data_IF_889113324856
#
_entry.id   IF_889113324856
#
_cell.length_a   1.000
_cell.length_b   1.000
_cell.length_c   1.000
_cell.angle_alpha   90.00
_cell.angle_beta   90.00
_cell.angle_gamma   90.00
#
_symmetry.space_group_name_H-M   'P 1'
#
loop_
_entity.id
_entity.type
_entity.pdbx_description
1 polymer ?
#
# COMPACT_ATOMS: atom_id res chain seq x y z
N UNK A 1 21.16 -18.11 -1.71
CA UNK A 1 19.97 -16.61 -1.62
C UNK A 1 20.63 -15.52 -2.25
N UNK A 2 21.12 -15.53 -1.77
CA UNK A 2 22.06 -13.62 -2.30
C UNK A 2 22.33 -13.42 -2.96
N UNK A 3 23.11 -14.90 -3.95
CA UNK A 3 23.30 -14.79 -4.93
C UNK A 3 21.87 -14.81 -6.29
N UNK A 4 20.66 -15.10 -6.24
CA UNK A 4 19.66 -15.01 -6.56
C UNK A 4 19.19 -13.56 -6.50
N UNK A 5 18.83 -12.96 -5.07
CA UNK A 5 17.89 -12.00 -4.29
C UNK A 5 18.98 -10.33 -5.72
N UNK A 6 20.06 -10.55 -5.02
CA UNK A 6 20.77 -9.35 -6.17
C UNK A 6 20.48 -9.44 -7.62
N UNK A 7 20.27 -10.54 -8.59
CA UNK A 7 20.22 -10.61 -9.94
C UNK A 7 18.18 -10.18 -9.90
N UNK A 8 18.20 -10.49 -9.15
CA UNK A 8 16.28 -9.91 -9.32
C UNK A 8 16.40 -8.37 -9.43
N UNK A 9 16.61 -7.97 -8.01
CA UNK A 9 16.79 -6.97 -7.73
C UNK A 9 17.16 -5.96 -8.83
N UNK A 10 18.66 -6.16 -9.58
CA UNK A 10 18.51 -5.58 -10.77
C UNK A 10 17.80 -6.05 -11.78
N UNK A 11 17.41 -7.14 -12.36
CA UNK A 11 16.20 -6.99 -12.99
C UNK A 11 14.89 -6.67 -12.64
N UNK A 12 14.73 -5.95 -11.43
CA UNK A 12 13.41 -5.55 -11.12
C UNK A 12 14.12 -4.11 -11.24
N UNK A 13 15.23 -3.22 -10.89
CA UNK A 13 15.29 -1.63 -11.31
C UNK A 13 14.91 -1.59 -12.57
N UNK A 14 14.71 -2.50 -13.64
CA UNK A 14 13.87 -1.77 -15.00
C UNK A 14 13.36 -1.79 -14.98
N UNK A 15 12.25 -2.42 -13.90
CA UNK A 15 10.59 -2.47 -13.70
C UNK A 15 10.54 -1.65 -12.62
N UNK A 16 8.80 -0.56 -12.48
CA UNK A 16 9.00 0.01 -11.67
C UNK A 16 8.11 -0.87 -10.20
N UNK A 17 8.93 -0.28 -8.85
CA UNK A 17 8.57 -0.88 -7.55
C UNK A 17 7.11 -1.25 -7.67
N UNK A 18 6.42 -0.05 -8.13
CA UNK A 18 5.06 -0.08 -7.98
C UNK A 18 4.15 -1.31 -8.75
N UNK A 19 4.98 -1.91 -10.34
CA UNK A 19 4.42 -2.92 -11.05
C UNK A 19 4.68 -4.08 -10.20
N UNK A 20 5.93 -4.15 -9.47
CA UNK A 20 6.21 -5.39 -8.50
C UNK A 20 5.19 -5.57 -7.27
N UNK A 21 5.21 -4.68 -6.50
CA UNK A 21 4.04 -4.46 -6.02
C UNK A 21 2.38 -5.01 -6.51
N UNK A 22 1.96 -4.56 -7.65
CA UNK A 22 0.54 -4.96 -8.16
C UNK A 22 0.85 -6.65 -8.49
N UNK A 23 2.01 -7.13 -9.03
CA UNK A 23 2.27 -8.32 -9.12
C UNK A 23 2.18 -9.25 -7.77
N UNK A 24 2.58 -8.99 -6.98
CA UNK A 24 2.60 -9.30 -5.42
C UNK A 24 1.65 -9.49 -5.12
N UNK A 25 0.74 -8.47 -5.00
CA UNK A 25 -0.87 -8.61 -4.46
C UNK A 25 -1.87 -9.20 -5.09
N UNK A 26 -1.48 -9.69 -6.34
CA UNK A 26 -2.02 -10.13 -7.92
C UNK A 26 -1.70 -12.26 -7.07
N UNK A 27 -0.43 -12.07 -6.58
CA UNK A 27 0.19 -13.40 -6.05
C UNK A 27 -1.11 -13.99 -4.51
N UNK A 28 -0.68 -12.69 -3.54
CA UNK A 28 -1.37 -13.27 -2.87
C UNK A 28 -2.85 -13.10 -2.76
N UNK A 29 -3.53 -13.13 -4.09
CA UNK A 29 -4.79 -13.21 -4.12
C UNK A 29 -4.90 -14.35 -4.68
N UNK A 30 -4.25 -14.84 -5.14
CA UNK A 30 -4.26 -16.11 -6.00
C UNK A 30 -4.05 -16.97 -4.74
N UNK A 31 -3.29 -17.00 -3.84
CA UNK A 31 -2.96 -17.97 -2.61
C UNK A 31 -3.57 -17.44 -1.33
N UNK A 32 -5.27 -16.94 -1.79
CA UNK A 32 -5.89 -16.41 -0.64
C UNK A 32 -5.14 -15.92 0.73
N UNK A 33 -4.50 -15.12 0.30
CA UNK A 33 -3.47 -14.68 1.55
C UNK A 33 -3.94 -13.13 1.69
N UNK A 34 -5.11 -12.85 1.01
CA UNK A 34 -5.67 -11.60 1.42
C UNK A 34 -6.84 -11.28 2.13
N UNK A 35 -6.80 -10.54 2.92
CA UNK A 35 -8.78 -10.26 4.22
C UNK A 35 -9.89 -10.28 2.81
N UNK A 36 -9.92 -10.08 2.00
CA UNK A 36 -10.69 -10.09 1.00
C UNK A 36 -10.36 -10.44 -0.28
N UNK A 37 -11.36 -11.06 -1.53
CA UNK A 37 -11.01 -11.06 -2.70
C UNK A 37 -11.59 -9.67 -3.39
N UNK A 38 -10.33 -9.38 -4.27
CA UNK A 38 -10.95 -8.06 -5.30
C UNK A 38 -11.37 -8.30 -6.42
N UNK A 39 -12.04 -7.48 -7.15
CA UNK A 39 -12.54 -7.76 -8.69
C UNK A 39 -11.83 -7.12 -9.44
N UNK A 40 -11.03 -5.57 -9.50
CA UNK A 40 -10.58 -4.59 -9.81
C UNK A 40 -8.96 -4.33 -8.98
N UNK A 41 -8.02 -4.04 -8.99
CA UNK A 41 -6.78 -3.62 -8.76
C UNK A 41 -5.97 -2.95 -9.53
N UNK A 42 -5.79 -1.71 -9.97
CA UNK A 42 -4.55 -0.98 -10.17
C UNK A 42 -4.46 0.14 -9.40
N UNK A 43 -3.70 0.90 -10.43
CA UNK A 43 -2.83 2.12 -9.83
C UNK A 43 -4.26 3.35 -9.65
N UNK A 44 -4.24 4.74 -9.40
CA UNK A 44 -5.99 5.03 -9.56
C UNK A 44 -5.66 6.46 -9.24
N UNK A 45 -6.18 7.69 -10.04
CA UNK A 45 -5.49 8.66 -10.03
C UNK A 45 -6.74 9.83 -10.01
N UNK A 46 -6.95 10.69 -8.75
CA UNK A 46 -8.10 11.49 -8.91
C UNK A 46 -8.26 12.44 -7.64
N UNK A 47 -9.63 13.10 -7.27
CA UNK A 47 -9.59 13.45 -6.06
C UNK A 47 -9.38 12.78 -4.75
N UNK A 48 -8.81 13.16 -3.69
CA UNK A 48 -8.91 12.47 -2.63
C UNK A 48 -8.59 13.46 -1.58
N UNK A 49 -8.41 13.20 -0.17
CA UNK A 49 -8.40 13.56 0.51
C UNK A 49 -6.98 13.36 1.33
N UNK A 50 -6.45 14.98 1.76
CA UNK A 50 -5.23 14.97 1.61
C UNK A 50 -5.48 15.91 3.48
N UNK A 51 -4.48 15.49 3.79
CA UNK A 51 -3.76 16.18 4.80
C UNK A 51 -3.69 18.02 5.28
N UNK A 52 -4.00 19.24 5.60
CA UNK A 52 -3.78 20.62 5.58
C UNK A 52 -3.73 20.80 6.93
N UNK A 53 -2.03 21.32 7.52
CA UNK A 53 -2.68 21.56 8.87
C UNK A 53 -3.86 23.01 8.65
N UNK A 54 -3.81 24.05 8.38
CA UNK A 54 -3.97 25.18 7.67
C UNK A 54 -6.08 25.13 7.45
N UNK A 55 -6.47 23.77 7.03
CA UNK A 55 -7.81 23.17 6.92
C UNK A 55 -8.27 23.48 8.02
N UNK A 56 -9.94 23.91 8.29
CA UNK A 56 -10.20 23.79 9.86
C UNK A 56 -10.26 22.53 10.31
N UNK A 57 -10.69 21.69 9.49
CA UNK A 57 -10.81 19.99 9.67
C UNK A 57 -9.53 19.59 9.69
N UNK A 58 -8.54 20.13 9.62
CA UNK A 58 -6.93 19.14 8.97
C UNK A 58 -7.28 18.67 7.82
N UNK A 59 -8.09 18.45 7.03
CA UNK A 59 -8.14 17.68 5.86
C UNK A 59 -8.51 18.98 4.31
N UNK A 60 -8.30 18.49 3.20
CA UNK A 60 -9.05 18.99 2.01
C UNK A 60 -8.50 18.33 0.82
N UNK A 61 -9.32 18.55 0.00
CA UNK A 61 -9.44 17.57 -1.38
C UNK A 61 -8.04 17.95 -2.44
N UNK A 62 -7.50 17.19 -3.08
CA UNK A 62 -6.98 17.43 -3.70
C UNK A 62 -6.37 16.80 -4.79
N UNK A 63 -6.14 16.64 -6.04
CA UNK A 63 -5.79 15.77 -6.73
C UNK A 63 -4.35 14.93 -6.38
N UNK A 64 -4.51 13.38 -6.39
CA UNK A 64 -3.79 12.66 -5.94
C UNK A 64 -3.51 11.01 -6.60
N UNK A 65 -2.60 9.94 -6.45
CA UNK A 65 -2.69 9.17 -6.61
C UNK A 65 -2.67 8.21 -5.46
N UNK A 66 -3.04 6.83 -6.13
CA UNK A 66 -3.06 5.81 -5.39
C UNK A 66 -2.33 4.82 -5.66
N UNK A 67 -1.30 4.21 -5.06
CA UNK A 67 -0.15 3.50 -6.29
C UNK A 67 -1.09 2.12 -5.95
N UNK A 68 -2.01 1.55 -5.68
CA UNK A 68 -2.73 0.08 -5.69
C UNK A 68 -3.87 0.65 -5.32
N UNK A 69 -5.14 0.33 -5.47
CA UNK A 69 -6.64 0.31 -5.12
C UNK A 69 -6.85 -1.48 -5.32
N UNK A 70 -7.58 -1.68 -4.79
CA UNK A 70 -8.43 -3.12 -5.24
C UNK A 70 -9.36 -2.89 -4.28
N UNK A 71 -10.73 -3.43 -5.10
CA UNK A 71 -11.74 -3.15 -4.81
C UNK A 71 -12.56 -4.90 -4.77
N UNK A 72 -13.20 -4.84 -3.45
CA UNK A 72 -13.85 -5.88 -3.23
C UNK A 72 -14.41 -6.73 -4.35
N UNK A 73 -15.11 -7.83 -4.05
CA UNK A 73 -15.57 -8.51 -5.19
C UNK A 73 -16.73 -9.06 -4.56
N UNK A 74 -18.15 -8.74 -4.26
CA UNK A 74 -18.87 -8.74 -3.81
C UNK A 74 -19.42 -8.24 -2.20
N UNK A 75 -18.19 -7.28 -2.21
CA UNK A 75 -17.77 -7.08 -0.22
C UNK A 75 -17.60 -5.88 -0.93
N UNK A 76 -18.12 -4.78 0.13
CA UNK A 76 -18.19 -3.32 0.25
C UNK A 76 -16.50 -3.20 1.07
N UNK A 77 -15.37 -3.41 0.53
CA UNK A 77 -14.13 -3.60 1.07
C UNK A 77 -13.24 -2.44 -0.21
N UNK A 78 -12.17 -1.95 0.36
CA UNK A 78 -10.91 -1.65 -0.40
C UNK A 78 -9.63 -1.83 0.10
N UNK A 79 -8.53 -2.22 -0.34
CA UNK A 79 -7.49 -2.10 -0.38
C UNK A 79 -6.45 -1.24 -1.04
N UNK A 80 -6.13 -0.03 0.24
CA UNK A 80 -5.63 1.17 -0.35
C UNK A 80 -3.80 0.51 0.19
N UNK A 81 -3.10 0.64 -1.10
CA UNK A 81 -1.50 0.36 -0.77
C UNK A 81 -0.15 1.27 -1.60
N UNK A 82 0.58 1.87 -0.79
CA UNK A 82 1.53 2.79 -1.28
C UNK A 82 2.80 1.83 -1.39
N UNK A 83 3.73 2.45 -2.32
CA UNK A 83 5.01 1.83 -2.35
C UNK A 83 6.03 2.92 -2.35
N UNK A 84 6.76 2.48 -1.65
CA UNK A 84 8.07 3.58 -1.32
C UNK A 84 9.11 2.85 -1.68
N UNK A 85 9.91 3.19 -2.81
CA UNK A 85 11.15 2.79 -3.28
C UNK A 85 12.27 3.92 -2.93
N UNK A 86 12.84 4.10 -1.41
CA UNK A 86 13.58 5.13 -1.17
C UNK A 86 14.68 4.94 -0.06
N UNK A 87 15.39 5.37 -0.10
CA UNK A 87 16.44 4.76 0.16
C UNK A 87 16.34 5.45 2.15
N UNK A 88 14.64 5.74 2.60
CA UNK A 88 14.55 5.83 3.96
C UNK A 88 13.61 4.79 4.17
N UNK A 89 13.15 4.58 5.39
CA UNK A 89 12.03 4.01 5.99
C UNK A 89 10.99 4.56 5.40
N UNK A 90 9.64 3.63 5.80
CA UNK A 90 8.11 4.46 5.23
C UNK A 90 8.26 4.84 6.58
N UNK A 91 7.94 6.61 6.29
CA UNK A 91 7.88 7.36 7.47
C UNK A 91 5.89 7.45 7.62
N UNK A 92 6.18 7.81 9.50
CA UNK A 92 4.67 7.78 10.27
C UNK A 92 3.99 8.84 9.47
N UNK A 93 4.34 9.49 8.90
CA UNK A 93 4.09 10.68 8.23
C UNK A 93 2.90 10.33 6.77
N UNK A 94 4.36 9.70 6.65
CA UNK A 94 3.57 9.15 4.93
C UNK A 94 2.18 8.02 5.02
N UNK A 95 2.46 7.36 6.15
CA UNK A 95 1.43 6.34 6.64
C UNK A 95 0.16 7.18 6.83
N UNK A 96 -0.13 8.33 8.02
CA UNK A 96 -1.03 8.89 8.01
C UNK A 96 -1.64 9.62 6.82
N UNK A 97 -1.06 10.05 5.91
CA UNK A 97 -1.46 10.62 4.07
C UNK A 97 -2.34 9.44 3.74
N UNK A 98 -1.38 8.08 3.86
CA UNK A 98 -2.21 6.98 3.01
C UNK A 98 -3.75 6.66 3.38
N UNK A 99 -4.01 6.94 5.14
CA UNK A 99 -4.81 6.60 5.79
C UNK A 99 -6.21 7.47 5.43
N UNK A 100 -5.83 8.56 5.22
CA UNK A 100 -6.35 9.67 4.61
C UNK A 100 -7.38 9.74 3.49
N UNK A 101 -7.02 8.95 2.68
CA UNK A 101 -6.93 9.48 1.11
C UNK A 101 -8.36 9.10 0.68
N UNK A 102 -9.07 7.75 1.02
CA UNK A 102 -10.43 7.51 0.69
C UNK A 102 -11.29 7.71 2.23
N UNK A 103 -11.15 8.71 3.02
CA UNK A 103 -11.63 8.98 4.25
C UNK A 103 -12.88 9.45 4.36
N UNK A 104 -13.84 9.41 3.08
CA UNK A 104 -15.02 10.07 3.08
C UNK A 104 -15.64 8.15 2.68
N UNK A 105 -15.06 7.66 2.47
CA UNK A 105 -15.61 6.44 2.23
C UNK A 105 -15.85 5.41 3.74
N UNK A 106 -15.17 5.83 4.46
CA UNK A 106 -15.06 4.79 5.75
C UNK A 106 -16.45 4.27 6.20
N UNK A 107 -17.17 5.36 6.42
CA UNK A 107 -18.46 5.01 6.69
C UNK A 107 -19.66 4.05 6.11
N UNK A 108 -18.49 3.69 4.25
CA UNK A 108 -19.82 2.94 3.94
C UNK A 108 -18.60 1.11 3.25
N UNK A 109 -17.77 1.40 3.37
CA UNK A 109 -16.80 0.63 3.48
C UNK A 109 -15.89 -0.18 4.54
N UNK A 110 -15.16 -1.05 4.07
CA UNK A 110 -13.72 -1.93 5.27
C UNK A 110 -12.46 -1.20 4.26
N UNK A 111 -11.70 -0.92 5.07
CA UNK A 111 -10.63 -0.33 4.48
C UNK A 111 -9.39 -1.43 5.41
N UNK A 112 -8.34 -1.38 4.13
CA UNK A 112 -7.64 -2.61 4.71
C UNK A 112 -6.35 -1.80 3.71
N UNK A 113 -5.15 -1.56 4.51
CA UNK A 113 -3.77 -1.23 3.88
C UNK A 113 -2.57 -1.97 3.87
N UNK A 114 -2.02 -1.86 2.43
CA UNK A 114 -0.89 -2.39 2.03
C UNK A 114 0.25 -1.68 2.20
N UNK A 115 1.16 -1.44 2.87
CA UNK A 115 2.72 -0.49 2.79
C UNK A 115 3.38 -1.27 2.08
N UNK A 116 4.61 -0.79 1.31
CA UNK A 116 5.56 -1.72 0.43
C UNK A 116 6.85 -0.47 0.47
N UNK A 117 7.72 -1.09 1.09
CA UNK A 117 8.89 -0.19 1.69
C UNK A 117 10.18 -1.10 1.03
N UNK A 118 11.00 -0.50 0.16
CA UNK A 118 12.54 -1.15 0.08
C UNK A 118 12.78 -1.13 1.47
N UNK A 119 13.38 -0.09 2.17
CA UNK A 119 13.91 0.00 3.63
C UNK A 119 13.10 0.06 4.71
N UNK A 120 12.15 -0.64 4.51
CA UNK A 120 11.58 -0.68 6.15
C UNK A 120 10.58 0.13 6.86
N UNK A 121 9.75 0.08 7.59
CA UNK A 121 9.14 1.07 8.46
C UNK A 121 9.09 1.47 9.17
N UNK A 122 8.75 2.58 9.74
CA UNK A 122 8.82 3.62 11.63
C UNK A 122 8.40 2.86 12.18
N UNK A 123 9.28 2.47 13.71
CA UNK A 123 8.46 1.40 14.35
C UNK A 123 7.47 1.88 14.96
N UNK A 124 6.41 3.38 14.93
CA UNK A 124 5.27 3.44 14.95
C UNK A 124 4.21 2.81 14.14
N UNK A 125 4.69 2.70 12.49
CA UNK A 125 3.76 1.72 11.82
C UNK A 125 3.61 0.47 11.93
N UNK A 126 4.83 0.25 12.81
CA UNK A 126 4.90 -1.41 12.80
C UNK A 126 4.25 -1.92 14.04
N UNK A 127 3.93 -0.98 15.31
CA UNK A 127 3.37 -0.85 16.36
C UNK A 127 1.67 -0.79 16.18
N UNK A 128 1.48 0.14 15.40
CA UNK A 128 0.01 -0.37 14.38
C UNK A 128 -0.45 -1.08 13.98
N UNK A 129 0.34 -1.87 13.33
CA UNK A 129 0.13 -2.51 12.12
C UNK A 129 -0.21 -3.98 12.97
N UNK A 130 -0.16 -3.92 14.21
CA UNK A 130 -0.34 -4.99 14.92
C UNK A 130 -2.00 -5.40 15.10
N UNK A 131 -2.26 -3.91 15.01
CA UNK A 131 -4.07 -3.19 15.54
C UNK A 131 -5.17 -3.81 14.41
N UNK A 132 -4.64 -4.39 13.26
CA UNK A 132 -5.50 -4.89 12.74
C UNK A 132 -5.23 -5.25 11.33
N UNK A 133 -6.06 -3.49 10.31
CA UNK A 133 -5.92 -3.55 9.12
C UNK A 133 -4.61 -3.31 8.11
N UNK A 134 -3.77 -2.83 8.24
CA UNK A 134 -2.71 -2.85 8.27
C UNK A 134 -1.59 -3.74 7.65
N UNK A 135 -1.08 -4.16 6.98
CA UNK A 135 0.02 -4.86 6.25
C UNK A 135 0.98 -4.77 6.29
N UNK A 136 2.29 -4.75 6.44
CA UNK A 136 3.53 -4.30 5.84
C UNK A 136 4.03 -5.19 5.22
N UNK A 137 4.98 -5.00 4.02
CA UNK A 137 5.51 -5.63 3.06
C UNK A 137 6.97 -5.13 2.57
N UNK A 138 8.20 -5.99 3.19
CA UNK A 138 9.29 -4.91 2.88
C UNK A 138 9.86 -5.79 2.02
N UNK A 139 10.85 -5.00 1.36
CA UNK A 139 10.89 -5.82 -0.20
C UNK A 139 11.45 -7.18 -0.07
N UNK A 140 12.39 -7.77 0.62
CA UNK A 140 12.21 -8.79 1.34
C UNK A 140 11.34 -9.78 1.20
N UNK A 141 10.39 -10.11 1.70
CA UNK A 141 9.48 -10.33 1.57
C UNK A 141 8.47 -10.49 0.06
N UNK A 142 8.68 -9.15 -0.92
CA UNK A 142 8.12 -9.41 -1.66
C UNK A 142 8.77 -10.05 -3.00
N UNK A 143 9.77 -10.40 -2.76
CA UNK A 143 11.01 -10.67 -3.80
C UNK A 143 11.46 -12.10 -3.72
N UNK A 144 11.02 -12.51 -2.18
CA UNK A 144 10.94 -13.73 -2.01
C UNK A 144 9.73 -14.71 -1.81
N UNK A 145 8.79 -13.90 -2.09
CA UNK A 145 7.46 -14.54 -2.01
C UNK A 145 6.82 -15.64 -3.56
N UNK A 146 6.62 -17.03 -2.86
CA UNK A 146 6.69 -18.31 -4.30
C UNK A 146 5.46 -17.82 -5.23
#
# INVERSE_FOLDING_TARGET
YEYSVKPMLHQFASVPFESICHQFVRELQRDNALPFRFEKMGRWMGKTTVRDEKAESGLRIAETEIDLLAIGRGVKAYLVGECKFKGHPFTYSEYLDTLVKLSPLKKEATFYYALFSESGFDERIEAEAQKGNVRLYPLHTIVNYK
#
